data_IF_984815908042
#
_entry.id   IF_984815908042
#
_cell.length_a   1.000
_cell.length_b   1.000
_cell.length_c   1.000
_cell.angle_alpha   90.00
_cell.angle_beta   90.00
_cell.angle_gamma   90.00
#
_symmetry.space_group_name_H-M   'P 1'
#
loop_
_entity.id
_entity.type
_entity.pdbx_description
1 polymer ?
#
# COMPACT_ATOMS: atom_id res chain seq x y z
N UNK A 1 -46.99 19.70 -47.97
CA UNK A 1 -47.08 18.27 -47.18
C UNK A 1 -45.53 18.12 -47.00
N UNK A 2 -45.21 18.33 -46.03
CA UNK A 2 -43.93 17.30 -45.12
C UNK A 2 -43.34 17.86 -44.18
N UNK A 3 -43.97 18.12 -42.92
CA UNK A 3 -43.28 17.56 -41.36
C UNK A 3 -41.89 17.55 -41.07
N UNK A 4 -42.08 18.57 -40.15
CA UNK A 4 -42.02 18.54 -38.72
C UNK A 4 -41.49 17.59 -38.27
N UNK A 5 -40.51 17.96 -37.15
CA UNK A 5 -39.31 16.64 -36.18
C UNK A 5 -38.15 17.47 -36.32
N UNK A 6 -37.49 18.18 -35.86
CA UNK A 6 -37.14 18.99 -34.06
C UNK A 6 -36.88 17.63 -33.49
N UNK A 7 -36.40 17.56 -32.82
CA UNK A 7 -35.32 16.93 -31.40
C UNK A 7 -35.25 14.92 -31.64
N UNK A 8 -33.32 15.05 -31.77
CA UNK A 8 -33.02 14.08 -31.20
C UNK A 8 -31.55 14.28 -32.45
N UNK A 9 -30.26 14.67 -31.31
CA UNK A 9 -29.94 13.26 -29.96
C UNK A 9 -28.72 14.39 -29.59
N UNK A 10 -29.17 15.04 -28.50
CA UNK A 10 -28.04 15.51 -27.92
C UNK A 10 -27.50 14.40 -26.64
N UNK A 11 -26.76 13.61 -26.72
CA UNK A 11 -27.16 12.29 -26.17
C UNK A 11 -25.71 11.63 -26.68
N UNK A 12 -24.17 12.24 -26.13
CA UNK A 12 -22.82 12.02 -26.31
C UNK A 12 -22.17 12.92 -25.14
N UNK A 13 -22.25 13.03 -24.11
CA UNK A 13 -21.60 13.69 -22.94
C UNK A 13 -22.13 13.29 -21.79
N UNK A 14 -22.18 12.09 -21.59
CA UNK A 14 -22.05 11.31 -20.21
C UNK A 14 -21.53 10.06 -20.61
N UNK A 15 -20.43 9.67 -21.36
CA UNK A 15 -19.17 8.89 -20.58
C UNK A 15 -18.40 9.10 -19.84
N UNK A 16 -18.75 9.71 -18.62
CA UNK A 16 -18.46 9.96 -17.22
C UNK A 16 -18.08 8.48 -16.67
N UNK A 17 -16.69 8.38 -16.99
CA UNK A 17 -15.77 7.81 -16.35
C UNK A 17 -16.10 6.80 -15.00
N UNK A 18 -17.12 6.11 -14.97
CA UNK A 18 -16.79 5.30 -13.62
C UNK A 18 -15.71 4.60 -13.58
N UNK A 19 -14.79 5.57 -13.18
CA UNK A 19 -13.33 5.05 -12.44
C UNK A 19 -14.24 4.06 -11.27
N UNK A 20 -13.93 2.60 -11.51
CA UNK A 20 -14.08 1.82 -10.53
C UNK A 20 -12.81 1.86 -10.19
N UNK A 21 -13.21 2.64 -9.00
CA UNK A 21 -12.60 2.71 -7.26
C UNK A 21 -11.57 1.39 -7.36
N UNK A 22 -10.20 0.84 -7.84
CA UNK A 22 -9.96 -0.73 -7.43
C UNK A 22 -10.16 -0.47 -6.31
N UNK A 23 -10.47 -1.45 -5.50
CA UNK A 23 -10.99 -1.78 -3.87
C UNK A 23 -9.54 -2.13 -3.12
N UNK A 24 -9.19 -0.80 -2.20
CA UNK A 24 -8.08 -1.12 -1.23
C UNK A 24 -8.45 -2.68 -0.85
N UNK A 25 -6.60 -3.26 -0.76
CA UNK A 25 -7.26 -4.53 -0.06
C UNK A 25 -7.10 -4.85 1.26
N UNK A 26 -7.77 -5.81 1.64
CA UNK A 26 -7.69 -5.56 3.49
C UNK A 26 -6.48 -6.51 3.34
N UNK A 27 -5.65 -6.11 4.51
CA UNK A 27 -4.22 -6.62 4.92
C UNK A 27 -4.13 -6.31 6.13
N UNK A 28 -3.70 -7.66 6.97
CA UNK A 28 -2.99 -7.33 7.81
C UNK A 28 -1.64 -6.86 7.65
N UNK A 29 -1.06 -5.45 8.13
CA UNK A 29 -0.06 -4.42 8.52
C UNK A 29 0.92 -5.41 9.08
N UNK A 30 0.80 -6.31 10.25
CA UNK A 30 1.09 -6.92 10.85
C UNK A 30 2.55 -7.52 10.23
N UNK A 31 1.65 -8.58 8.81
CA UNK A 31 2.56 -9.85 8.14
C UNK A 31 3.19 -10.61 8.99
N UNK A 32 3.94 -11.08 8.26
CA UNK A 32 5.25 -11.99 8.80
C UNK A 32 6.51 -11.09 8.81
N UNK A 33 7.49 -11.82 9.63
CA UNK A 33 9.01 -11.33 9.39
C UNK A 33 10.11 -12.14 8.74
N UNK A 34 10.88 -11.61 7.56
CA UNK A 34 11.90 -12.53 7.22
C UNK A 34 12.72 -11.56 7.27
N UNK A 35 14.17 -12.40 7.34
CA UNK A 35 15.76 -12.14 7.41
C UNK A 35 15.81 -11.04 6.18
N UNK A 36 16.01 -9.80 6.06
CA UNK A 36 16.97 -9.06 5.43
C UNK A 36 17.85 -9.63 4.84
N UNK A 37 18.30 -10.13 4.30
CA UNK A 37 19.65 -10.52 4.33
C UNK A 37 20.75 -9.43 3.61
N UNK A 38 20.58 -8.78 2.76
CA UNK A 38 21.23 -7.27 1.87
C UNK A 38 21.11 -6.37 3.18
N UNK A 39 20.22 -6.47 4.05
CA UNK A 39 20.62 -5.53 5.72
C UNK A 39 21.57 -5.89 6.49
N UNK A 40 21.18 -7.33 6.56
CA UNK A 40 21.90 -7.67 7.64
C UNK A 40 23.53 -8.20 7.31
N UNK A 41 23.47 -8.37 5.63
CA UNK A 41 24.85 -8.39 5.39
C UNK A 41 25.87 -6.90 5.76
N UNK A 42 25.30 -5.94 5.03
CA UNK A 42 25.71 -4.83 5.12
C UNK A 42 26.12 -4.18 6.49
N UNK A 43 25.29 -4.37 7.97
CA UNK A 43 25.47 -4.06 8.96
C UNK A 43 26.56 -5.25 9.45
N UNK A 44 26.70 -5.96 8.99
CA UNK A 44 27.49 -7.01 10.25
C UNK A 44 28.53 -6.64 8.93
N UNK A 45 28.99 -6.28 7.90
CA UNK A 45 30.27 -6.01 7.47
C UNK A 45 31.03 -4.49 8.28
N UNK A 46 29.96 -3.77 8.79
CA UNK A 46 30.28 -2.80 9.63
C UNK A 46 30.25 -2.77 11.32
N UNK A 47 30.38 -4.44 11.54
CA UNK A 47 30.64 -5.08 12.96
C UNK A 47 29.60 -4.54 13.92
N UNK A 48 28.67 -4.42 13.45
CA UNK A 48 26.99 -4.79 14.37
C UNK A 48 26.35 -6.05 13.93
N UNK A 49 26.51 -6.90 15.05
CA UNK A 49 25.82 -8.23 15.49
C UNK A 49 24.29 -8.05 15.21
N UNK A 50 23.73 -8.92 15.25
CA UNK A 50 22.63 -9.67 14.52
C UNK A 50 21.76 -9.75 13.05
N UNK A 51 20.43 -9.90 13.56
CA UNK A 51 19.69 -10.25 12.02
C UNK A 51 18.78 -9.18 12.14
N UNK A 52 18.78 -8.52 10.95
CA UNK A 52 17.88 -7.53 10.50
C UNK A 52 16.63 -8.46 9.96
N UNK A 53 15.18 -7.85 9.96
CA UNK A 53 14.13 -8.21 9.55
C UNK A 53 13.92 -6.97 8.42
N UNK A 54 13.11 -8.00 7.52
CA UNK A 54 12.24 -7.04 6.57
C UNK A 54 10.15 -7.57 6.85
N UNK A 55 9.35 -6.90 6.86
CA UNK A 55 8.40 -7.56 6.55
C UNK A 55 7.84 -7.60 5.66
N UNK A 56 6.63 -9.05 5.00
CA UNK A 56 6.10 -9.56 4.16
C UNK A 56 4.79 -9.35 4.31
N UNK A 57 3.52 -8.83 3.69
CA UNK A 57 2.35 -8.87 3.88
C UNK A 57 1.94 -9.76 2.67
N UNK A 58 0.90 -10.62 3.26
CA UNK A 58 -0.11 -11.28 2.09
C UNK A 58 -1.62 -10.29 1.72
N UNK A 59 -1.54 -10.15 0.65
CA UNK A 59 -2.02 -9.42 -0.05
C UNK A 59 -2.83 -10.03 -1.37
N UNK A 60 -3.63 -10.21 -0.95
CA UNK A 60 -4.73 -10.61 -2.01
C UNK A 60 -4.38 -12.21 -2.22
N UNK A 61 -3.82 -12.87 -1.09
CA UNK A 61 -3.40 -13.98 -1.32
C UNK A 61 -1.95 -14.05 -1.96
N UNK A 62 -1.46 -13.23 -2.33
CA UNK A 62 -0.01 -13.39 -2.71
C UNK A 62 1.48 -12.69 -1.58
N UNK A 63 2.56 -12.96 -1.93
CA UNK A 63 2.99 -11.84 -0.56
C UNK A 63 3.84 -10.79 -1.57
N UNK A 64 3.83 -9.51 -0.31
CA UNK A 64 4.24 -8.79 -1.45
C UNK A 64 5.29 -7.62 -0.05
N UNK A 65 6.23 -7.39 -0.06
CA UNK A 65 7.14 -6.55 0.19
C UNK A 65 6.46 -5.27 0.78
N UNK A 66 6.29 -5.14 2.43
CA UNK A 66 5.76 -4.03 2.89
C UNK A 66 5.66 -2.36 2.40
N UNK A 67 7.11 -2.74 1.59
CA UNK A 67 7.57 -1.01 0.60
C UNK A 67 7.07 -1.18 0.02
N UNK A 68 6.28 -2.24 -0.43
CA UNK A 68 5.84 -2.24 -2.10
C UNK A 68 4.66 -1.85 -2.12
N UNK A 69 4.25 -2.54 -1.15
CA UNK A 69 2.36 -2.18 -0.40
C UNK A 69 2.23 -0.65 -0.47
N UNK A 70 3.24 0.02 0.30
CA UNK A 70 3.07 1.11 0.87
C UNK A 70 3.50 2.03 -0.05
N UNK A 71 3.79 1.70 -1.17
CA UNK A 71 4.39 2.52 -2.95
C UNK A 71 3.14 2.45 -3.24
N UNK A 72 2.79 1.03 -3.76
CA UNK A 72 1.89 1.10 -4.31
C UNK A 72 0.35 1.54 -4.22
N UNK A 73 -0.28 1.03 -2.77
CA UNK A 73 -1.59 1.31 -2.26
C UNK A 73 -1.88 2.72 -1.22
N UNK A 74 -0.43 3.48 -0.95
CA UNK A 74 -0.85 4.30 -0.16
C UNK A 74 0.33 5.91 -0.71
N UNK A 75 0.34 5.87 -2.32
CA UNK A 75 0.87 6.58 -2.83
C UNK A 75 0.96 8.59 -2.19
N UNK A 76 0.08 8.64 -1.24
CA UNK A 76 -0.38 10.16 -0.55
C UNK A 76 -0.05 10.12 0.59
N UNK A 77 1.04 10.70 1.55
CA UNK A 77 1.20 10.63 2.67
C UNK A 77 0.27 11.31 3.60
N UNK A 78 -0.76 12.09 3.13
CA UNK A 78 -2.43 13.05 3.24
C UNK A 78 -3.45 12.33 3.09
N UNK A 79 -3.26 10.71 3.07
CA UNK A 79 -4.74 10.38 3.12
C UNK A 79 -5.57 10.17 4.15
N UNK A 80 -6.65 10.30 4.22
CA UNK A 80 -7.43 10.05 5.11
C UNK A 80 -7.54 8.09 5.45
N UNK A 81 -7.34 7.55 4.64
CA UNK A 81 -7.20 5.72 4.86
C UNK A 81 -6.37 5.17 6.02
N UNK A 82 -7.16 5.20 6.39
CA UNK A 82 -6.74 4.17 8.22
C UNK A 82 -5.83 3.55 7.94
N UNK A 83 -5.92 2.51 7.08
CA UNK A 83 -4.71 1.48 6.42
C UNK A 83 -3.48 1.73 6.53
N UNK A 84 -3.62 2.99 5.41
CA UNK A 84 -2.14 3.75 4.55
C UNK A 84 -1.28 4.56 5.84
N UNK A 85 -2.43 5.23 6.61
CA UNK A 85 -1.85 5.79 7.96
C UNK A 85 -1.30 5.51 9.02
N UNK A 86 -2.38 4.06 9.51
CA UNK A 86 -1.09 3.01 10.02
C UNK A 86 0.27 2.13 9.22
N UNK A 87 -0.06 1.77 7.64
CA UNK A 87 0.78 1.65 7.12
C UNK A 87 2.64 2.40 7.25
N UNK A 88 2.26 3.82 7.14
CA UNK A 88 3.24 5.09 7.19
C UNK A 88 3.82 4.81 9.13
N UNK A 89 2.93 4.31 9.56
CA UNK A 89 3.68 4.71 11.34
C UNK A 89 4.18 3.58 11.60
N UNK A 90 3.92 1.96 11.30
CA UNK A 90 4.69 0.95 11.08
C UNK A 90 6.12 1.09 10.19
N UNK A 91 5.92 1.47 8.62
CA UNK A 91 7.21 2.26 8.29
C UNK A 91 8.06 3.02 8.72
N UNK A 92 7.55 3.94 9.85
CA UNK A 92 9.01 5.00 10.27
C UNK A 92 9.56 3.90 11.09
N UNK A 93 8.88 2.86 12.20
CA UNK A 93 9.45 2.12 12.76
C UNK A 93 10.39 1.40 12.48
N UNK A 94 10.08 0.81 11.21
CA UNK A 94 10.86 -0.25 10.24
C UNK A 94 11.67 0.54 9.65
N UNK A 95 12.16 1.21 9.41
CA UNK A 95 12.94 2.07 8.32
C UNK A 95 14.15 2.53 9.78
N UNK A 96 13.39 3.08 10.74
CA UNK A 96 15.07 3.37 11.91
C UNK A 96 15.71 2.06 12.51
N UNK A 97 14.26 0.87 13.20
CA UNK A 97 15.24 -0.14 13.92
C UNK A 97 14.99 -1.43 12.80
N UNK A 98 14.52 -1.79 11.74
CA UNK A 98 14.32 -3.15 10.75
C UNK A 98 12.69 -2.86 11.46
N UNK A 99 12.27 -4.00 10.74
CA UNK A 99 10.88 -4.57 10.94
C UNK A 99 11.11 -5.48 12.20
N UNK A 100 10.06 -5.39 13.12
CA UNK A 100 9.82 -5.52 14.40
C UNK A 100 8.40 -6.27 14.81
N UNK A 101 8.27 -7.47 15.78
CA UNK A 101 6.68 -8.02 15.80
C UNK A 101 6.22 -6.79 16.93
N UNK A 102 7.01 -5.88 17.69
CA UNK A 102 6.50 -5.38 18.59
C UNK A 102 6.05 -4.15 17.90
N UNK A 103 4.77 -3.95 17.48
CA UNK A 103 4.34 -2.92 17.11
C UNK A 103 3.83 -2.07 18.00
N UNK A 104 3.78 -0.66 18.75
CA UNK A 104 2.77 0.06 19.15
C UNK A 104 1.37 -0.65 19.29
N UNK A 105 1.04 -0.25 21.04
CA UNK A 105 -1.23 -0.84 20.67
C UNK A 105 -1.52 0.68 19.43
N UNK A 106 -2.34 0.21 19.13
CA UNK A 106 -3.05 0.84 18.41
C UNK A 106 -3.14 0.95 16.79
N UNK A 107 -2.21 0.37 16.22
CA UNK A 107 -1.73 0.01 14.82
C UNK A 107 -2.35 -1.01 14.19
#
# INVERSE_FOLDING_TARGET
MLRLIMLASASLLLGGCLQEETPFPTVDLHGRLEVDHPMTTSRQAQGIEGEYFKRVLSVNGQDMAFNDFVKQYCPDSNTRNETCLKAFRIKKIDDVSGATRFLPNGL
#
